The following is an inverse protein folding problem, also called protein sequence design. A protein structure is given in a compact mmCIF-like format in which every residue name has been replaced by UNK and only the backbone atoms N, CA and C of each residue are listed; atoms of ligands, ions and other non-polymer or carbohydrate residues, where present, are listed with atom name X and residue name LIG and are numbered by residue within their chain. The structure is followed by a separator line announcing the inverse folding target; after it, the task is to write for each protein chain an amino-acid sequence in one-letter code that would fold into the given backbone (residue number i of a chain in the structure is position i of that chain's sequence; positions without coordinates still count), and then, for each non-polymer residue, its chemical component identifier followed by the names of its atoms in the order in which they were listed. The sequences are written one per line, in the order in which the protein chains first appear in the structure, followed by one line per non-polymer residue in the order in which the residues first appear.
data_IF_793860476680
#
_entry.id   IF_793860476680
#
_cell.length_a   1.000
_cell.length_b   1.000
_cell.length_c   1.000
_cell.angle_alpha   90.00
_cell.angle_beta   90.00
_cell.angle_gamma   90.00
#
_symmetry.space_group_name_H-M   'P 1'
#
loop_
_entity.id
_entity.type
_entity.pdbx_description
1 polymer ?
#
# COMPACT_ATOMS: atom_id res chain seq x y z
N UNK A 1 15.06 5.63 -3.72
CA UNK A 1 16.11 6.64 -4.42
C UNK A 1 17.68 6.36 -3.96
N UNK A 2 18.35 6.18 -4.82
CA UNK A 2 19.78 5.48 -4.95
C UNK A 2 20.51 6.92 -5.31
N UNK A 3 21.66 6.59 -4.20
CA UNK A 3 22.67 8.39 -4.32
C UNK A 3 23.05 8.77 -6.22
N UNK A 4 22.88 7.61 -6.90
CA UNK A 4 23.28 7.45 -8.68
C UNK A 4 22.12 8.19 -9.24
N UNK A 5 20.94 7.66 -8.87
CA UNK A 5 19.91 7.90 -9.65
C UNK A 5 19.35 8.95 -9.56
N UNK A 6 19.75 9.83 -8.10
CA UNK A 6 19.26 11.45 -8.10
C UNK A 6 20.86 12.24 -8.82
N UNK A 7 21.71 11.37 -8.67
CA UNK A 7 22.85 12.44 -9.31
C UNK A 7 22.84 12.31 -10.88
N UNK A 8 22.38 10.87 -11.54
CA UNK A 8 21.64 11.67 -13.34
C UNK A 8 20.67 11.93 -13.26
N UNK A 9 19.62 12.13 -12.30
CA UNK A 9 18.52 13.46 -12.83
C UNK A 9 19.05 14.44 -12.72
N UNK A 10 19.63 14.84 -11.80
CA UNK A 10 20.23 16.77 -11.70
C UNK A 10 21.80 16.60 -12.99
N UNK A 11 22.01 15.40 -13.30
CA UNK A 11 23.15 15.59 -15.09
C UNK A 11 21.77 16.27 -16.23
N UNK A 12 21.09 15.12 -15.99
CA UNK A 12 19.96 14.97 -17.31
C UNK A 12 19.32 16.41 -17.37
N UNK A 13 18.83 16.84 -16.11
CA UNK A 13 18.20 18.01 -15.98
C UNK A 13 19.02 19.20 -16.24
N UNK A 14 20.54 19.50 -15.71
CA UNK A 14 21.28 19.82 -16.26
C UNK A 14 21.56 20.44 -17.67
N UNK A 15 22.05 19.37 -18.10
CA UNK A 15 22.26 19.05 -19.70
C UNK A 15 20.91 20.05 -20.56
N UNK A 16 19.97 19.15 -20.13
CA UNK A 16 18.67 19.72 -21.24
C UNK A 16 18.55 21.04 -20.68
N UNK A 17 19.33 22.17 -19.65
CA UNK A 17 18.97 23.74 -20.11
C UNK A 17 20.26 24.05 -20.31
N UNK A 18 21.18 23.36 -21.05
CA UNK A 18 22.99 23.30 -21.69
C UNK A 18 23.67 24.36 -20.39
N UNK A 19 23.50 24.29 -19.20
CA UNK A 19 24.80 24.60 -18.40
C UNK A 19 25.33 23.59 -18.38
N UNK A 20 26.88 24.24 -18.00
CA UNK A 20 27.80 23.57 -17.69
C UNK A 20 27.90 23.06 -16.05
N UNK A 21 29.05 22.38 -16.05
CA UNK A 21 28.97 21.95 -14.14
C UNK A 21 29.27 23.08 -13.16
N UNK A 22 30.06 24.01 -13.99
CA UNK A 22 30.89 25.03 -13.34
C UNK A 22 29.52 26.16 -13.08
N UNK A 23 28.70 26.26 -13.98
CA UNK A 23 27.22 27.50 -13.53
C UNK A 23 26.50 26.69 -12.85
N UNK A 24 26.11 25.33 -12.70
CA UNK A 24 25.30 25.33 -11.86
C UNK A 24 26.23 25.07 -10.46
N UNK A 25 27.23 24.51 -10.15
CA UNK A 25 27.92 24.89 -9.05
C UNK A 25 28.27 26.17 -8.70
N UNK A 26 28.47 27.11 -9.06
CA UNK A 26 28.26 28.15 -8.68
C UNK A 26 27.00 28.73 -8.34
N UNK A 27 25.53 28.97 -9.11
CA UNK A 27 24.25 29.00 -8.93
C UNK A 27 24.05 28.29 -7.44
N UNK A 28 24.37 27.00 -7.05
CA UNK A 28 23.96 26.20 -5.79
C UNK A 28 24.52 26.35 -4.86
N UNK A 29 25.75 27.15 -5.05
CA UNK A 29 26.98 27.54 -4.07
C UNK A 29 28.14 26.48 -3.70
N UNK A 30 28.33 25.67 -4.73
CA UNK A 30 28.94 24.31 -5.13
C UNK A 30 30.36 24.73 -5.19
N UNK A 31 31.25 23.75 -5.02
CA UNK A 31 32.24 23.41 -6.00
C UNK A 31 31.90 22.73 -6.86
N UNK A 32 32.82 22.67 -8.07
CA UNK A 32 32.45 22.09 -9.50
C UNK A 32 32.59 21.37 -9.23
N UNK A 33 34.10 20.48 -8.27
CA UNK A 33 33.83 18.98 -7.73
C UNK A 33 32.90 18.21 -7.47
N UNK A 34 32.66 18.87 -6.17
CA UNK A 34 31.18 18.29 -5.05
C UNK A 34 30.23 18.23 -6.42
N UNK A 35 30.06 18.90 -7.44
CA UNK A 35 28.71 18.85 -8.32
C UNK A 35 28.47 17.56 -8.77
N UNK A 36 30.07 17.82 -9.38
CA UNK A 36 30.82 16.40 -10.19
C UNK A 36 30.90 15.08 -9.95
N UNK A 37 31.33 14.59 -8.10
CA UNK A 37 30.88 14.13 -7.74
C UNK A 37 29.04 13.29 -6.93
N UNK A 38 28.57 14.32 -6.93
CA UNK A 38 27.53 14.42 -6.72
C UNK A 38 26.34 13.84 -8.34
N UNK A 39 26.96 14.21 -9.31
CA UNK A 39 26.53 13.78 -10.67
C UNK A 39 26.51 12.73 -10.90
N UNK A 40 27.88 12.35 -10.23
CA UNK A 40 28.26 10.55 -10.62
C UNK A 40 27.69 9.74 -9.33
N UNK A 41 27.60 10.22 -8.50
CA UNK A 41 26.66 9.70 -7.27
C UNK A 41 28.08 8.78 -6.11
N UNK A 42 28.83 9.69 -6.20
CA UNK A 42 30.11 9.23 -5.79
C UNK A 42 30.01 10.49 -4.43
N UNK A 43 29.00 11.62 -3.98
CA UNK A 43 29.30 12.22 -2.87
C UNK A 43 28.80 11.20 -1.57
N UNK A 44 29.69 11.10 -0.86
CA UNK A 44 29.42 10.26 0.66
C UNK A 44 28.68 11.32 1.32
N UNK A 45 28.54 12.18 1.73
CA UNK A 45 28.24 12.93 2.66
C UNK A 45 27.95 13.85 2.26
N UNK A 46 26.66 15.08 1.68
CA UNK A 46 26.18 16.01 1.06
C UNK A 46 25.15 16.33 1.80
N UNK A 47 25.13 17.24 2.53
CA UNK A 47 24.16 17.87 3.38
C UNK A 47 22.47 18.02 2.75
N UNK A 48 21.30 17.90 2.80
CA UNK A 48 20.26 18.24 2.17
C UNK A 48 19.97 19.68 2.22
N UNK A 49 20.52 20.53 2.43
CA UNK A 49 20.65 21.99 2.10
C UNK A 49 21.27 21.83 1.23
N UNK A 50 22.53 21.81 0.78
CA UNK A 50 23.16 21.49 -0.86
C UNK A 50 22.31 20.97 -1.99
N UNK A 51 21.57 19.67 -1.68
CA UNK A 51 20.89 18.99 -2.44
C UNK A 51 19.87 20.01 -3.01
N UNK A 52 19.12 20.12 -1.97
CA UNK A 52 18.35 21.01 -2.36
C UNK A 52 18.47 22.37 -3.28
N UNK A 53 19.51 23.30 -2.70
CA UNK A 53 20.05 24.41 -3.79
C UNK A 53 20.39 24.09 -4.87
N UNK A 54 20.95 22.95 -5.56
CA UNK A 54 21.35 22.63 -6.95
C UNK A 54 19.59 22.15 -7.35
N UNK A 55 18.87 21.23 -6.81
CA UNK A 55 17.06 21.30 -7.14
C UNK A 55 17.09 22.41 -7.69
N UNK A 56 16.45 23.27 -6.80
CA UNK A 56 16.17 25.16 -6.78
C UNK A 56 16.56 25.60 -7.94
N UNK A 57 18.31 25.40 -8.08
CA UNK A 57 18.48 26.17 -9.42
C UNK A 57 18.30 25.52 -10.42
N UNK A 58 17.70 24.20 -10.63
CA UNK A 58 17.18 23.77 -11.62
C UNK A 58 16.02 23.66 -11.45
N UNK A 59 15.95 24.27 -10.87
CA UNK A 59 13.84 24.77 -10.63
C UNK A 59 12.78 22.62 -10.33
N UNK A 60 14.24 22.47 -10.15
CA UNK A 60 13.03 20.88 -9.70
C UNK A 60 12.91 20.91 -8.02
N UNK A 61 11.85 19.85 -7.92
CA UNK A 61 10.73 19.95 -6.51
C UNK A 61 11.77 18.22 -5.83
N UNK A 62 11.86 18.28 -4.65
CA UNK A 62 12.03 17.11 -4.02
C UNK A 62 10.95 16.80 -3.53
N UNK A 63 10.10 15.72 -3.93
CA UNK A 63 9.22 14.27 -3.61
C UNK A 63 9.45 13.60 -2.58
N UNK A 64 8.83 13.37 -1.14
CA UNK A 64 9.12 12.60 -0.30
C UNK A 64 7.52 11.44 -0.64
N UNK A 65 7.88 10.43 -1.34
CA UNK A 65 7.15 9.20 -1.98
C UNK A 65 7.56 8.29 -0.71
N UNK A 66 6.22 7.14 -0.11
CA UNK A 66 6.59 6.11 0.83
C UNK A 66 6.80 5.29 -0.02
N UNK A 67 8.61 4.74 0.27
CA UNK A 67 9.30 3.79 -0.25
C UNK A 67 8.67 2.19 -0.40
N UNK A 68 7.71 2.10 -1.18
CA UNK A 68 7.17 0.68 -1.28
C UNK A 68 5.86 0.98 -2.46
N UNK A 69 5.98 -0.21 -2.97
CA UNK A 69 4.56 -0.18 -3.35
C UNK A 69 3.13 -0.08 -2.53
N UNK A 70 2.49 0.74 -2.69
CA UNK A 70 1.04 0.18 -1.58
C UNK A 70 1.05 -0.72 -1.51
N UNK A 71 1.27 -1.56 -0.16
CA UNK A 71 1.18 -2.99 -0.28
C UNK A 71 -0.23 -3.18 -0.60
N UNK A 72 -0.88 -3.56 -1.40
CA UNK A 72 -2.39 -3.64 -1.32
C UNK A 72 -2.83 -4.34 0.19
N UNK A 73 -4.18 -3.52 0.42
CA UNK A 73 -4.19 -3.54 1.50
C UNK A 73 -4.74 -5.72 1.46
N UNK A 74 -3.84 -6.42 2.58
CA UNK A 74 -4.26 -7.34 2.78
C UNK A 74 -5.57 -7.32 3.96
N UNK A 75 -6.87 -7.89 2.63
CA UNK A 75 -7.75 -7.44 3.61
C UNK A 75 -8.07 -8.81 4.10
N UNK A 76 -7.85 -10.12 4.23
CA UNK A 76 -7.99 -11.13 4.66
C UNK A 76 -7.36 -11.13 5.82
N UNK A 77 -6.25 -10.71 6.31
CA UNK A 77 -5.18 -10.27 7.72
C UNK A 77 -6.21 -9.23 8.40
N UNK A 78 -6.86 -8.13 7.59
CA UNK A 78 -7.48 -6.90 8.19
C UNK A 78 -8.94 -7.77 8.94
N UNK A 79 -9.45 -8.45 8.25
CA UNK A 79 -10.48 -8.82 8.07
C UNK A 79 -10.81 -10.06 10.05
N UNK A 80 -9.57 -10.80 9.71
CA UNK A 80 -9.11 -11.68 10.88
C UNK A 80 -8.91 -10.81 12.02
N UNK A 81 -8.20 -9.93 12.07
CA UNK A 81 -7.62 -8.95 12.74
C UNK A 81 -9.05 -8.06 13.83
N UNK A 82 -9.83 -7.38 12.87
CA UNK A 82 -11.27 -7.35 13.18
C UNK A 82 -12.30 -8.11 14.08
N UNK A 83 -12.23 -9.22 13.48
CA UNK A 83 -13.13 -10.22 13.85
C UNK A 83 -12.45 -10.94 14.98
N UNK A 84 -11.45 -10.58 15.50
CA UNK A 84 -11.00 -11.14 16.67
C UNK A 84 -10.43 -10.34 18.03
N UNK A 85 -10.98 -9.00 17.84
CA UNK A 85 -10.51 -7.97 18.76
C UNK A 85 -11.39 -8.34 20.03
N UNK A 86 -12.40 -9.11 20.02
CA UNK A 86 -12.85 -9.38 21.62
C UNK A 86 -12.91 -10.95 22.00
N UNK A 87 -12.18 -11.75 21.33
CA UNK A 87 -12.06 -12.85 21.67
C UNK A 87 -10.63 -13.64 21.99
N UNK A 88 -11.03 -14.37 23.18
CA UNK A 88 -9.30 -15.00 23.71
C UNK A 88 -9.30 -16.37 22.47
N UNK A 89 -9.72 -16.86 21.84
CA UNK A 89 -9.40 -17.89 20.41
C UNK A 89 -9.53 -17.46 19.12
N UNK A 90 -8.60 -16.92 18.66
CA UNK A 90 -8.07 -16.29 17.34
C UNK A 90 -8.78 -16.87 15.94
N UNK A 91 -9.77 -16.47 15.23
CA UNK A 91 -9.70 -16.81 14.14
C UNK A 91 -8.62 -16.90 13.15
N UNK A 92 -8.44 -17.90 12.33
CA UNK A 92 -7.13 -17.94 11.57
C UNK A 92 -7.58 -17.33 10.27
N UNK A 93 -6.60 -17.03 9.22
CA UNK A 93 -6.73 -16.76 8.03
C UNK A 93 -7.25 -17.93 7.30
N UNK A 94 -6.95 -18.93 7.46
CA UNK A 94 -7.12 -20.58 6.79
C UNK A 94 -8.68 -20.90 7.17
N UNK A 95 -8.85 -20.82 8.37
CA UNK A 95 -10.10 -20.71 8.74
C UNK A 95 -11.20 -19.71 7.99
N UNK A 96 -10.49 -18.51 7.82
CA UNK A 96 -11.83 -17.62 7.26
C UNK A 96 -11.73 -18.12 5.43
N UNK A 97 -10.49 -18.27 5.21
CA UNK A 97 -10.64 -18.95 3.77
C UNK A 97 -11.23 -19.59 3.13
N UNK A 98 -11.50 -20.64 4.31
CA UNK A 98 -12.20 -22.02 4.28
C UNK A 98 -13.71 -21.52 4.00
N UNK A 99 -13.95 -21.39 5.23
CA UNK A 99 -15.62 -20.76 5.70
C UNK A 99 -16.07 -19.47 3.83
N UNK A 100 -15.20 -18.78 3.77
CA UNK A 100 -15.42 -17.84 2.45
C UNK A 100 -15.60 -19.20 0.97
N UNK A 101 -14.64 -20.07 1.01
CA UNK A 101 -14.72 -20.55 0.04
C UNK A 101 -16.59 -21.80 -0.26
N UNK A 102 -16.20 -22.02 1.36
CA UNK A 102 -17.02 -23.55 1.52
C UNK A 102 -18.49 -23.08 1.82
N UNK A 103 -18.93 -21.41 2.49
CA UNK A 103 -20.03 -21.62 3.07
C UNK A 103 -20.41 -21.84 4.20
N UNK A 104 -18.98 -22.66 4.99
CA UNK A 104 -18.87 -22.89 6.43
C UNK A 104 -18.72 -22.05 7.45
N UNK A 105 -19.39 -21.96 8.20
CA UNK A 105 -19.03 -21.40 9.62
C UNK A 105 -18.16 -22.12 10.35
N UNK A 106 -16.72 -22.23 10.78
CA UNK A 106 -16.01 -22.74 11.57
C UNK A 106 -15.94 -22.93 12.66
N UNK A 107 -16.32 -23.96 13.49
CA UNK A 107 -17.23 -24.95 15.05
C UNK A 107 -16.07 -23.47 16.01
N UNK A 108 -16.78 -23.14 16.49
CA UNK A 108 -16.85 -21.72 17.39
C UNK A 108 -16.37 -20.50 17.16
N UNK A 109 -16.61 -20.31 15.68
CA UNK A 109 -16.07 -18.88 15.11
C UNK A 109 -17.82 -18.28 14.85
N UNK A 110 -18.58 -18.95 14.87
CA UNK A 110 -20.14 -17.79 14.61
C UNK A 110 -19.75 -16.55 15.08
N UNK A 111 -19.62 -16.13 16.18
CA UNK A 111 -19.44 -14.88 16.45
C UNK A 111 -18.58 -14.43 16.06
N UNK A 112 -17.24 -14.40 15.77
CA UNK A 112 -16.26 -14.14 15.27
C UNK A 112 -16.73 -13.46 13.73
N UNK A 113 -16.95 -14.02 12.89
CA UNK A 113 -18.17 -13.58 11.86
C UNK A 113 -19.15 -12.88 11.79
N UNK A 114 -19.80 -13.11 13.04
CA UNK A 114 -21.14 -12.15 13.11
C UNK A 114 -20.14 -10.82 13.56
N UNK A 115 -19.08 -10.41 14.32
CA UNK A 115 -18.37 -9.65 14.54
C UNK A 115 -17.65 -8.73 13.29
N UNK A 116 -17.20 -9.36 12.72
CA UNK A 116 -16.71 -9.19 11.13
C UNK A 116 -17.71 -8.64 10.00
N UNK A 117 -18.71 -9.29 10.36
CA UNK A 117 -19.64 -8.43 9.25
C UNK A 117 -20.63 -7.50 10.03
N UNK A 118 -21.32 -7.22 11.13
CA UNK A 118 -21.42 -5.99 11.16
C UNK A 118 -20.91 -4.90 11.67
N UNK A 119 -19.62 -5.02 12.09
CA UNK A 119 -18.28 -3.70 12.56
C UNK A 119 -17.62 -3.76 11.89
N UNK A 120 -16.72 -4.36 10.86
CA UNK A 120 -15.78 -4.01 10.09
C UNK A 120 -16.14 -2.92 9.11
N UNK A 121 -15.32 -2.31 8.67
CA UNK A 121 -15.60 -1.16 7.99
C UNK A 121 -16.36 -1.91 6.10
N UNK A 122 -17.08 -1.04 5.22
CA UNK A 122 -17.94 -1.54 4.43
C UNK A 122 -16.60 -1.68 3.35
N UNK A 123 -15.78 -0.73 3.42
CA UNK A 123 -14.29 -0.65 2.52
C UNK A 123 -13.38 -2.50 2.46
N UNK A 124 -13.21 -2.32 3.80
CA UNK A 124 -12.61 -3.65 4.09
C UNK A 124 -12.98 -4.93 3.51
N UNK A 125 -15.03 -5.04 4.06
CA UNK A 125 -15.30 -6.23 3.25
C UNK A 125 -15.15 -6.19 2.14
N UNK A 126 -15.69 -5.29 1.60
CA UNK A 126 -15.64 -5.34 -0.48
C UNK A 126 -14.10 -5.48 -1.09
N UNK A 127 -12.85 -5.47 -0.32
CA UNK A 127 -11.63 -5.62 -0.78
C UNK A 127 -11.46 -7.21 -0.47
N UNK A 128 -12.14 -7.82 1.05
CA UNK A 128 -11.78 -8.94 1.27
C UNK A 128 -12.96 -9.64 0.12
N UNK A 129 -13.98 -9.52 -0.17
CA UNK A 129 -15.15 -10.16 -1.33
C UNK A 129 -14.09 -9.99 -2.61
N UNK A 130 -13.29 -8.92 -3.31
CA UNK A 130 -13.22 -8.84 -4.14
C UNK A 130 -11.83 -9.45 -4.05
N UNK A 131 -10.60 -9.77 -2.89
CA UNK A 131 -9.26 -10.84 -2.61
C UNK A 131 -10.00 -12.42 -2.93
N UNK A 132 -11.19 -12.44 -2.04
CA UNK A 132 -11.92 -14.09 -2.15
C UNK A 132 -12.36 -14.65 -3.63
N UNK A 133 -12.76 -13.39 -4.40
CA UNK A 133 -12.79 -13.72 -6.03
C UNK A 133 -12.28 -14.26 -6.56
N UNK A 134 -10.53 -14.18 -5.95
CA UNK A 134 -9.54 -14.97 -6.23
C UNK A 134 -9.44 -16.41 -6.27
N UNK A 135 -10.21 -16.79 -4.99
CA UNK A 135 -9.96 -18.38 -4.72
C UNK A 135 -11.32 -18.74 -4.80
N UNK A 136 -12.37 -18.14 -4.93
CA UNK A 136 -13.87 -18.86 -4.68
C UNK A 136 -14.32 -19.36 -6.18
N UNK A 137 -14.81 -20.32 -6.20
CA UNK A 137 -15.32 -20.94 -7.82
C UNK A 137 -16.11 -19.44 -8.36
N UNK A 138 -15.87 -18.80 -9.86
CA UNK A 138 -17.22 -17.82 -10.15
C UNK A 138 -18.61 -18.22 -10.19
N UNK A 139 -19.15 -17.08 -9.69
CA UNK A 139 -20.60 -17.64 -9.58
C UNK A 139 -21.19 -18.12 -8.00
N UNK A 140 -19.99 -18.95 -7.12
CA UNK A 140 -20.31 -19.27 -5.69
C UNK A 140 -20.33 -18.01 -4.61
N UNK A 141 -19.34 -17.62 -4.59
CA UNK A 141 -19.07 -16.30 -3.78
C UNK A 141 -20.08 -15.83 -3.27
N UNK A 142 -20.86 -14.86 -3.93
CA UNK A 142 -21.94 -14.48 -3.59
C UNK A 142 -23.74 -15.22 -2.67
N UNK A 143 -23.02 -16.42 -2.89
CA UNK A 143 -24.34 -17.47 -2.07
C UNK A 143 -23.47 -18.28 -1.20
N UNK A 144 -22.12 -18.33 -1.12
CA UNK A 144 -21.59 -18.49 0.24
C UNK A 144 -21.53 -17.34 0.87
N UNK A 145 -20.86 -16.21 0.63
CA UNK A 145 -21.13 -15.20 1.67
C UNK A 145 -22.50 -14.64 2.18
N UNK A 146 -23.47 -14.80 1.42
CA UNK A 146 -24.90 -14.84 2.07
C UNK A 146 -25.42 -15.75 2.88
N UNK A 147 -24.67 -17.12 2.86
CA UNK A 147 -25.15 -18.49 3.61
C UNK A 147 -23.67 -17.75 5.02
N UNK A 148 -22.86 -17.37 4.51
CA UNK A 148 -21.92 -17.67 6.26
C UNK A 148 -22.51 -16.29 6.86
N UNK A 149 -23.15 -14.74 6.01
CA UNK A 149 -23.93 -14.03 6.86
C UNK A 149 -24.73 -14.60 7.55
N UNK A 150 -25.66 -15.20 7.24
CA UNK A 150 -26.77 -15.84 7.97
C UNK A 150 -26.52 -16.77 8.78
N UNK A 151 -25.62 -17.09 8.55
CA UNK A 151 -25.86 -18.38 9.87
C UNK A 151 -24.38 -18.39 10.93
N UNK A 152 -23.80 -17.20 10.09
CA UNK A 152 -23.34 -16.35 11.81
C UNK A 152 -23.78 -16.03 12.94
N UNK A 153 -25.10 -15.23 12.13
CA UNK A 153 -26.29 -14.06 12.70
C UNK A 153 -25.66 -13.05 12.64
N UNK A 154 -25.36 -12.64 11.59
CA UNK A 154 -24.85 -11.24 11.63
C UNK A 154 -26.33 -10.57 10.93
N UNK A 155 -26.10 -9.16 11.30
CA UNK A 155 -27.54 -8.64 11.21
C UNK A 155 -27.41 -7.64 9.71
N UNK A 156 -26.01 -7.21 9.80
CA UNK A 156 -26.02 -6.34 8.25
C UNK A 156 -25.78 -7.12 6.88
N UNK A 157 -26.78 -6.63 5.91
CA UNK A 157 -27.05 -7.09 5.04
C UNK A 157 -26.06 -7.24 3.77
N UNK A 158 -25.92 -8.05 3.00
CA UNK A 158 -24.86 -8.46 2.42
C UNK A 158 -24.54 -7.52 0.83
N UNK A 159 -26.15 -6.93 0.46
CA UNK A 159 -25.92 -5.83 -0.71
C UNK A 159 -25.40 -4.53 -0.18
N UNK A 160 -24.89 -4.51 0.85
CA UNK A 160 -24.15 -2.85 1.35
C UNK A 160 -23.22 -2.99 0.81
N UNK A 161 -22.49 -4.48 0.91
CA UNK A 161 -20.78 -4.10 0.62
C UNK A 161 -20.86 -5.20 -0.93
N UNK A 162 -21.48 -5.73 -1.28
CA UNK A 162 -21.29 -6.62 -2.56
C UNK A 162 -21.83 -5.98 -3.40
N UNK A 163 -22.77 -5.19 -3.60
CA UNK A 163 -23.56 -4.81 -5.10
C UNK A 163 -22.49 -3.28 -5.44
N UNK A 164 -21.63 -3.11 -5.81
CA UNK A 164 -21.22 -2.05 -6.63
C UNK A 164 -19.86 -2.43 -7.58
N UNK A 165 -20.81 -3.10 -8.67
CA UNK A 165 -19.77 -2.97 -9.73
C UNK A 165 -20.29 -2.72 -11.17
#
# INVERSE_FOLDING_TARGET
MKAQELGQAIRSARKARSLTQAQLAKAAGLSRETLNLLESGLVRDLGIRKVLAVLEALGLALSVEPTGRPRKPDYLRMACTSANVSFKTALTEDELVHAIVTGKVPKGKAAHLRVLFDEAPLKSLKGLAEEAGKWAQPGKLQRTLEKLVRDSGASRKIEEWLTSG
#
